data_IF_770759129915
#
_entry.id   IF_770759129915
#
_cell.length_a   1.000
_cell.length_b   1.000
_cell.length_c   1.000
_cell.angle_alpha   90.00
_cell.angle_beta   90.00
_cell.angle_gamma   90.00
#
_symmetry.space_group_name_H-M   'P 1'
#
loop_
_entity.id
_entity.type
_entity.pdbx_description
1 polymer ?
#
# COMPACT_ATOMS: atom_id res chain seq x y z
N UNK A 1 -9.84 23.38 -5.10
CA UNK A 1 -9.26 22.39 -6.33
C UNK A 1 -8.07 21.22 -5.78
N UNK A 2 -9.28 20.24 -5.46
CA UNK A 2 -8.16 19.53 -4.95
C UNK A 2 -8.11 18.14 -5.99
N UNK A 3 -6.85 17.74 -7.24
CA UNK A 3 -6.79 17.07 -7.96
C UNK A 3 -6.16 15.92 -7.34
N UNK A 4 -6.83 14.70 -7.33
CA UNK A 4 -5.92 13.22 -6.39
C UNK A 4 -6.76 12.51 -7.53
N UNK A 5 -7.70 13.14 -9.03
CA UNK A 5 -7.78 12.11 -9.52
C UNK A 5 -7.30 11.92 -11.23
N UNK A 6 -5.64 11.21 -10.53
CA UNK A 6 -5.17 10.65 -11.85
C UNK A 6 -5.67 9.29 -12.28
N UNK A 7 -7.26 9.54 -12.70
CA UNK A 7 -7.41 8.33 -13.29
C UNK A 7 -6.84 7.84 -14.58
N UNK A 8 -5.87 6.73 -14.35
CA UNK A 8 -4.98 6.68 -15.28
C UNK A 8 -5.74 6.36 -16.45
N UNK A 9 -5.77 6.89 -17.46
CA UNK A 9 -6.63 6.58 -19.00
C UNK A 9 -6.61 5.54 -19.74
N UNK A 10 -6.00 4.41 -18.78
CA UNK A 10 -5.55 3.30 -19.43
C UNK A 10 -5.74 2.17 -18.26
N UNK A 11 -6.34 2.30 -16.59
CA UNK A 11 -6.38 1.09 -16.24
C UNK A 11 -8.02 1.18 -16.29
N UNK A 12 -7.92 0.01 -16.66
CA UNK A 12 -9.61 -0.88 -17.01
C UNK A 12 -10.79 -0.91 -15.93
N UNK A 13 -9.83 -1.09 -14.59
CA UNK A 13 -10.55 -1.02 -13.22
C UNK A 13 -10.90 0.44 -12.83
N UNK A 14 -10.22 1.58 -13.00
CA UNK A 14 -10.55 3.02 -13.12
C UNK A 14 -11.80 2.93 -14.11
N UNK A 15 -11.74 2.79 -14.96
CA UNK A 15 -12.88 2.70 -16.28
C UNK A 15 -14.14 2.07 -15.92
N UNK A 16 -14.17 1.00 -15.33
CA UNK A 16 -15.12 0.29 -14.78
C UNK A 16 -15.23 0.87 -13.50
N UNK A 17 -15.08 1.66 -12.36
CA UNK A 17 -15.55 1.77 -11.70
C UNK A 17 -15.47 1.02 -10.43
N UNK A 18 -14.42 0.35 -10.61
CA UNK A 18 -14.22 -0.54 -9.45
C UNK A 18 -13.40 -0.40 -8.45
N UNK A 19 -13.61 -0.52 -6.83
CA UNK A 19 -13.17 0.01 -5.69
C UNK A 19 -11.38 -0.90 -5.91
N UNK A 20 -10.59 -0.09 -6.46
CA UNK A 20 -8.80 -0.58 -6.13
C UNK A 20 -8.07 0.47 -5.60
N UNK A 21 -6.60 -0.07 -5.82
CA UNK A 21 -5.99 1.21 -5.34
C UNK A 21 -4.67 0.50 -6.30
N UNK A 22 -3.91 1.86 -6.30
CA UNK A 22 -2.91 1.83 -7.53
C UNK A 22 -1.61 1.69 -7.10
N UNK A 23 -1.47 1.89 -5.68
CA UNK A 23 -0.21 1.72 -4.72
C UNK A 23 -0.08 0.46 -4.23
N UNK A 24 1.02 0.09 -4.19
CA UNK A 24 1.79 -0.99 -3.20
C UNK A 24 1.58 -1.24 -1.99
N UNK A 25 0.81 -2.45 -1.49
CA UNK A 25 0.21 -2.24 0.14
C UNK A 25 1.67 -3.12 0.84
N UNK A 26 2.14 -2.34 1.44
CA UNK A 26 3.55 -2.78 2.24
C UNK A 26 3.08 -3.37 3.65
N UNK A 27 2.88 -4.91 3.83
CA UNK A 27 2.75 -5.99 4.98
C UNK A 27 3.88 -6.13 5.79
N UNK A 28 2.90 -5.00 6.96
CA UNK A 28 3.92 -5.66 8.24
C UNK A 28 3.72 -6.38 9.34
N UNK A 29 4.45 -7.28 9.57
CA UNK A 29 4.34 -7.76 10.90
C UNK A 29 4.40 -7.36 12.08
N UNK A 30 4.59 -6.24 12.26
CA UNK A 30 3.82 -5.41 14.01
C UNK A 30 3.30 -4.07 14.08
N UNK A 31 3.39 -3.40 12.72
CA UNK A 31 2.43 -2.53 12.41
C UNK A 31 1.02 -3.05 11.29
N UNK A 32 0.48 -1.82 11.68
CA UNK A 32 -0.78 -1.69 10.21
C UNK A 32 -0.12 -2.01 8.83
N UNK A 33 -0.74 -1.93 8.09
CA UNK A 33 -0.44 -2.07 6.54
C UNK A 33 -0.05 -0.41 6.04
N UNK A 34 0.67 -0.69 5.15
CA UNK A 34 0.81 0.95 4.64
C UNK A 34 0.77 0.59 3.23
N UNK A 35 0.03 1.32 2.92
CA UNK A 35 0.11 1.49 1.47
C UNK A 35 0.81 2.68 0.81
N UNK A 36 1.66 3.04 -0.56
CA UNK A 36 2.81 3.83 -1.10
C UNK A 36 1.53 4.57 -1.80
N UNK A 37 0.93 4.64 -2.18
CA UNK A 37 -0.28 5.52 -2.81
C UNK A 37 -0.67 6.33 -1.93
N UNK A 38 -0.26 8.40 -2.22
CA UNK A 38 -0.96 9.40 -1.28
C UNK A 38 -2.53 9.30 -1.22
N UNK A 39 -2.81 9.46 -0.07
CA UNK A 39 -4.27 9.52 0.12
C UNK A 39 -5.43 8.22 0.36
N UNK A 40 -4.62 7.06 0.12
CA UNK A 40 -5.00 5.95 0.68
C UNK A 40 -5.54 5.59 1.85
N UNK A 41 -7.03 5.57 2.05
CA UNK A 41 -7.53 5.93 3.24
C UNK A 41 -8.01 4.78 3.91
N UNK A 42 -8.07 3.55 3.30
CA UNK A 42 -8.30 2.24 3.67
C UNK A 42 -6.78 1.22 3.05
N UNK A 43 -5.98 0.93 3.85
CA UNK A 43 -5.00 0.62 3.49
C UNK A 43 -5.18 -1.40 3.58
N UNK A 44 -6.54 -1.80 3.48
CA UNK A 44 -6.89 -3.27 3.81
C UNK A 44 -6.91 -3.98 2.69
N UNK A 45 -5.98 -5.11 2.68
CA UNK A 45 -6.49 -5.98 1.70
C UNK A 45 -7.16 -6.01 0.33
N UNK A 46 -8.49 -5.43 0.75
CA UNK A 46 -9.32 -5.72 -0.22
C UNK A 46 -9.70 -5.20 -1.81
N UNK A 47 -8.57 -4.29 -1.03
CA UNK A 47 -8.49 -2.63 -2.48
C UNK A 47 -7.16 -2.92 -3.41
N UNK A 48 -6.03 -3.62 -2.59
CA UNK A 48 -4.67 -3.65 -3.03
C UNK A 48 -4.82 -5.26 -4.23
N UNK A 49 -4.31 -4.63 -5.41
CA UNK A 49 -4.00 -6.51 -6.13
C UNK A 49 -2.50 -6.40 -5.42
N UNK A 50 -0.98 -5.77 -5.51
CA UNK A 50 -0.74 -5.57 -5.28
C UNK A 50 0.34 -5.93 -3.87
N UNK A 51 0.74 -6.68 -3.22
CA UNK A 51 1.44 -6.80 -1.91
C UNK A 51 2.75 -7.38 -1.16
N UNK A 52 3.09 -6.79 -0.68
CA UNK A 52 4.53 -7.40 -0.73
C UNK A 52 4.20 -7.15 1.04
N UNK A 53 5.19 -8.22 1.65
CA UNK A 53 5.76 -7.84 2.86
C UNK A 53 7.10 -6.92 3.42
N UNK A 54 6.86 -6.67 4.91
CA UNK A 54 7.79 -5.59 5.02
C UNK A 54 9.16 -5.83 5.02
N UNK A 55 9.63 -7.51 4.71
CA UNK A 55 10.85 -7.56 4.81
C UNK A 55 11.56 -7.46 3.24
N UNK A 56 10.94 -7.85 2.37
CA UNK A 56 11.15 -7.85 0.93
C UNK A 56 11.34 -6.23 0.38
N UNK A 57 10.24 -5.40 1.18
CA UNK A 57 10.58 -3.87 0.95
C UNK A 57 11.40 -3.32 1.55
N UNK A 58 12.34 -4.01 2.69
CA UNK A 58 13.42 -3.74 3.44
C UNK A 58 13.25 -2.33 3.99
N UNK A 59 12.28 -2.53 4.37
CA UNK A 59 11.19 -1.82 5.99
C UNK A 59 12.40 -2.14 7.16
N UNK A 60 12.80 -1.14 7.81
CA UNK A 60 13.37 -1.05 9.18
C UNK A 60 12.81 -1.87 10.32
N UNK A 61 11.31 -1.89 10.33
CA UNK A 61 10.65 -2.40 11.01
C UNK A 61 10.75 -4.52 10.99
N UNK A 62 11.27 -5.06 9.92
CA UNK A 62 11.33 -6.28 9.87
C UNK A 62 12.90 -6.18 10.45
N UNK A 63 14.01 -5.88 11.04
CA UNK A 63 15.32 -5.86 11.33
C UNK A 63 14.76 -6.21 13.11
N UNK A 64 15.50 -6.78 13.32
CA UNK A 64 15.58 -7.42 14.87
C UNK A 64 16.20 -6.63 15.76
N UNK A 65 15.21 -5.73 16.60
CA UNK A 65 15.66 -4.74 17.52
C UNK A 65 16.46 -6.53 18.07
N UNK A 66 17.79 -5.49 18.20
CA UNK A 66 18.98 -5.64 19.31
C UNK A 66 18.86 -5.02 20.39
N UNK A 67 18.45 -6.02 21.54
CA UNK A 67 18.56 -5.72 23.09
C UNK A 67 19.97 -5.46 23.59
N UNK A 68 19.94 -4.69 23.45
CA UNK A 68 21.79 -4.24 24.50
C UNK A 68 21.65 -5.00 25.36
N UNK A 69 21.89 -5.96 25.94
CA UNK A 69 22.61 -6.71 27.36
C UNK A 69 23.72 -6.02 27.94
#
# INVERSE_FOLDING_TARGET
METGETGDTGCRDCRAGLEHCHGTLIRHWARRAECTEDGCTGPELMAHAFVVDCDVAGCQCAEPIALAV
#
